data_IF_760988348358
#
_entry.id   IF_760988348358
#
_cell.length_a   1.000
_cell.length_b   1.000
_cell.length_c   1.000
_cell.angle_alpha   90.00
_cell.angle_beta   90.00
_cell.angle_gamma   90.00
#
_symmetry.space_group_name_H-M   'P 1'
#
loop_
_entity.id
_entity.type
_entity.pdbx_description
1 polymer ?
#
# COMPACT_ATOMS: atom_id res chain seq x y z
N UNK A 1 -12.85 -15.79 -11.04
CA UNK A 1 -11.49 -15.44 -11.46
C UNK A 1 -10.45 -16.28 -10.31
N UNK A 2 -10.50 -17.81 -10.49
CA UNK A 2 -9.59 -18.84 -9.61
C UNK A 2 -8.36 -19.15 -10.59
N UNK A 3 -8.29 -18.63 -12.42
CA UNK A 3 -7.26 -19.45 -12.88
C UNK A 3 -6.57 -18.26 -13.96
N UNK A 4 -6.74 -16.82 -13.48
CA UNK A 4 -5.70 -15.95 -13.79
C UNK A 4 -4.35 -16.12 -12.73
N UNK A 5 -3.61 -15.79 -13.46
CA UNK A 5 -2.33 -15.43 -12.74
C UNK A 5 -2.15 -13.98 -12.96
N UNK A 6 -1.50 -13.51 -11.73
CA UNK A 6 -1.31 -11.88 -11.65
C UNK A 6 -0.71 -11.48 -13.50
N UNK A 7 0.24 -11.94 -13.78
CA UNK A 7 0.46 -11.46 -14.94
C UNK A 7 -0.71 -11.12 -16.07
N UNK A 8 -1.75 -11.94 -16.17
CA UNK A 8 -2.98 -12.40 -16.92
C UNK A 8 -3.97 -10.82 -16.48
N UNK A 9 -3.96 -10.57 -15.43
CA UNK A 9 -4.63 -9.73 -14.36
C UNK A 9 -4.10 -8.37 -14.92
N UNK A 10 -3.08 -8.21 -14.76
CA UNK A 10 -2.37 -6.75 -15.65
C UNK A 10 -2.58 -6.11 -16.90
N UNK A 11 -2.12 -8.06 -17.82
CA UNK A 11 -2.65 -7.64 -19.06
C UNK A 11 -4.06 -7.20 -19.36
N UNK A 12 -4.82 -8.30 -18.99
CA UNK A 12 -6.48 -7.57 -19.00
C UNK A 12 -6.84 -5.86 -18.64
N UNK A 13 -5.78 -5.56 -17.58
CA UNK A 13 -6.08 -4.11 -17.01
C UNK A 13 -5.24 -2.85 -17.98
N UNK A 14 -4.16 -3.23 -18.56
CA UNK A 14 -3.89 -2.61 -19.81
C UNK A 14 -5.02 -2.58 -20.95
N UNK A 15 -5.11 -4.05 -22.10
CA UNK A 15 -5.73 -3.97 -22.78
C UNK A 15 -7.30 -3.01 -22.40
N UNK A 16 -7.55 -2.80 -21.59
CA UNK A 16 -9.04 -2.17 -21.23
C UNK A 16 -8.48 -1.08 -20.17
N UNK A 17 -7.36 -0.30 -20.45
CA UNK A 17 -7.18 0.80 -20.17
C UNK A 17 -7.13 1.49 -18.86
N UNK A 18 -7.46 0.60 -17.66
CA UNK A 18 -8.01 0.23 -16.61
C UNK A 18 -6.46 0.78 -15.66
N UNK A 19 -6.85 2.19 -15.35
CA UNK A 19 -5.80 2.51 -14.24
C UNK A 19 -5.97 1.70 -13.49
N UNK A 20 -3.90 1.33 -12.94
CA UNK A 20 -3.70 0.90 -11.69
C UNK A 20 -4.29 0.94 -10.46
N UNK A 21 -5.07 0.37 -9.21
CA UNK A 21 -5.78 0.88 -8.28
C UNK A 21 -4.52 1.63 -7.07
N UNK A 22 -4.83 2.57 -6.56
CA UNK A 22 -3.66 3.30 -5.74
C UNK A 22 -2.91 2.74 -5.14
N UNK A 23 -3.29 1.79 -4.05
CA UNK A 23 -2.15 0.92 -3.51
C UNK A 23 -1.45 0.31 -4.22
N UNK A 24 -1.64 -0.13 -5.71
CA UNK A 24 -0.39 -0.57 -6.56
C UNK A 24 0.63 0.37 -6.87
N UNK A 25 -0.59 1.90 -7.30
CA UNK A 25 0.55 2.35 -7.63
C UNK A 25 1.51 3.47 -6.36
N UNK A 26 1.01 3.38 -5.68
CA UNK A 26 1.99 3.06 -4.02
C UNK A 26 3.18 2.00 -3.79
N UNK A 27 3.15 0.90 -4.39
CA UNK A 27 4.01 -0.01 -4.47
C UNK A 27 3.43 -1.10 -3.45
N UNK A 28 2.17 -0.97 -2.93
CA UNK A 28 1.72 -2.32 -1.77
C UNK A 28 1.42 -3.52 -2.91
N UNK A 29 1.41 -4.21 -2.85
CA UNK A 29 0.96 -5.71 -3.58
C UNK A 29 -0.39 -5.97 -3.16
N UNK A 30 -1.24 -5.05 -2.60
CA UNK A 30 -2.77 -5.64 -2.32
C UNK A 30 -3.61 -4.50 -1.76
N UNK A 31 -5.07 -4.15 -1.93
CA UNK A 31 -6.05 -3.36 -1.42
C UNK A 31 -6.29 -4.12 -0.30
N UNK A 32 -5.98 -3.53 0.97
CA UNK A 32 -6.70 -3.77 2.09
C UNK A 32 -6.95 -1.80 2.73
N UNK A 33 -6.86 -2.17 4.70
CA UNK A 33 -6.93 -1.07 5.01
C UNK A 33 -5.70 -0.34 5.01
N UNK A 34 -5.09 0.93 5.07
CA UNK A 34 -3.73 1.18 4.63
C UNK A 34 -2.93 0.86 5.79
N UNK A 35 -3.60 0.88 6.70
CA UNK A 35 -2.31 0.19 7.85
C UNK A 35 -3.14 -1.17 8.60
N UNK A 36 -3.20 -2.38 7.81
CA UNK A 36 -3.31 -3.63 7.78
C UNK A 36 -2.61 -4.53 8.64
N UNK A 37 -3.23 -4.43 10.12
CA UNK A 37 -2.63 -5.18 11.62
C UNK A 37 -1.10 -6.11 10.90
N UNK A 38 -1.83 -6.62 9.51
CA UNK A 38 -0.53 -7.76 9.00
C UNK A 38 0.33 -7.21 7.63
N UNK A 39 0.30 -5.91 7.71
CA UNK A 39 1.26 -5.27 6.89
C UNK A 39 2.90 -5.74 7.23
N UNK A 40 3.65 -5.74 6.42
CA UNK A 40 5.33 -5.93 6.65
C UNK A 40 5.43 -4.51 7.67
N UNK A 41 6.89 -4.80 7.70
CA UNK A 41 8.32 -3.48 8.31
C UNK A 41 7.88 -2.41 7.63
N UNK A 42 8.48 -2.99 6.24
CA UNK A 42 8.68 -1.43 4.70
C UNK A 42 7.16 -0.97 4.49
N UNK A 43 5.97 -2.15 4.70
CA UNK A 43 4.75 -0.96 4.55
C UNK A 43 4.33 -0.48 5.82
N UNK A 44 4.73 -0.79 6.95
CA UNK A 44 4.36 0.65 8.71
C UNK A 44 5.62 1.51 8.13
N UNK A 45 7.07 1.79 7.49
CA UNK A 45 7.79 2.61 7.08
C UNK A 45 7.06 3.48 6.77
N UNK A 46 6.63 2.87 5.47
CA UNK A 46 6.20 3.80 4.18
C UNK A 46 4.93 4.64 4.88
N UNK A 47 4.14 3.81 5.64
CA UNK A 47 2.69 4.50 6.51
C UNK A 47 3.56 5.24 6.80
N UNK A 48 4.99 5.41 8.29
CA UNK A 48 5.64 6.48 9.00
C UNK A 48 5.75 7.51 7.72
N UNK A 49 6.99 7.46 7.17
CA UNK A 49 6.80 8.51 5.88
C UNK A 49 5.92 9.05 4.98
N UNK A 50 4.91 8.57 5.06
CA UNK A 50 3.77 9.64 3.52
C UNK A 50 2.62 9.60 4.68
N UNK A 51 2.12 9.29 5.67
CA UNK A 51 1.14 9.36 6.08
C UNK A 51 0.71 8.67 8.13
N UNK A 52 1.86 10.02 8.30
CA UNK A 52 2.64 10.24 9.63
C UNK A 52 1.85 9.88 10.72
N UNK A 53 0.21 10.55 10.88
CA UNK A 53 -0.32 10.77 11.53
C UNK A 53 -0.95 9.89 12.01
N UNK A 54 -1.63 8.74 10.76
CA UNK A 54 -2.14 7.38 11.19
C UNK A 54 -1.53 6.26 11.58
N UNK A 55 0.17 6.62 11.31
CA UNK A 55 1.55 5.68 11.86
C UNK A 55 1.02 5.86 13.33
N UNK A 56 1.44 7.19 14.11
CA UNK A 56 1.18 7.93 15.30
C UNK A 56 0.20 7.62 16.16
N UNK A 57 -0.70 7.53 15.38
CA UNK A 57 -1.83 7.47 16.35
C UNK A 57 -1.87 5.44 16.56
N UNK A 58 -1.48 5.09 15.65
CA UNK A 58 -1.57 3.77 16.15
C UNK A 58 -0.70 3.20 17.19
N UNK A 59 0.65 3.65 16.76
CA UNK A 59 1.77 4.06 18.19
C UNK A 59 1.17 4.26 19.63
N UNK A 60 0.36 5.57 19.41
CA UNK A 60 -0.12 6.20 20.45
C UNK A 60 -1.23 4.82 21.39
N UNK A 61 -1.75 4.43 20.53
CA UNK A 61 -2.49 3.08 20.75
C UNK A 61 -1.86 2.06 21.77
N UNK A 62 -0.58 1.39 20.56
CA UNK A 62 0.23 0.44 21.53
C UNK A 62 0.74 0.93 22.86
N UNK A 63 0.88 2.22 22.90
CA UNK A 63 1.39 2.42 24.35
C UNK A 63 0.18 2.92 25.41
N UNK A 64 -0.61 3.01 24.95
CA UNK A 64 -1.81 3.51 25.83
C UNK A 64 -2.45 2.10 26.35
N UNK A 65 -2.42 1.08 25.36
CA UNK A 65 -3.04 -0.41 25.62
C UNK A 65 -1.94 -1.34 26.35
N UNK A 66 -0.62 -0.97 26.65
CA UNK A 66 0.40 -1.67 27.08
C UNK A 66 0.12 -2.71 26.05
N UNK A 67 -0.06 -2.74 24.83
CA UNK A 67 0.08 -4.11 23.50
C UNK A 67 0.58 -3.69 22.29
N UNK A 68 1.08 -5.10 21.79
CA UNK A 68 1.59 -4.31 19.99
C UNK A 68 0.46 -4.80 19.34
N UNK A 69 0.18 -4.47 17.83
CA UNK A 69 -0.78 -5.12 17.27
C UNK A 69 0.14 -6.47 16.44
N UNK A 70 1.78 -6.39 16.66
CA UNK A 70 2.71 -7.46 16.36
C UNK A 70 2.55 -8.57 17.28
N UNK A 71 2.97 -9.77 17.11
CA UNK A 71 2.96 -10.79 17.76
C UNK A 71 4.02 -11.13 18.56
N UNK A 72 5.43 -10.32 18.07
CA UNK A 72 6.76 -10.60 18.54
C UNK A 72 7.05 -9.64 19.41
N UNK A 73 6.49 -8.76 19.69
CA UNK A 73 6.24 -7.88 21.07
C UNK A 73 7.00 -6.67 20.93
N UNK A 74 7.42 -6.30 19.58
CA UNK A 74 7.91 -4.83 18.95
C UNK A 74 6.89 -4.19 18.70
N UNK A 75 6.87 -2.83 19.11
CA UNK A 75 5.50 -1.63 18.54
C UNK A 75 6.05 -1.43 17.36
N UNK A 76 5.17 -0.77 16.29
CA UNK A 76 5.56 -0.52 14.85
C UNK A 76 6.56 0.79 14.81
N UNK A 77 6.64 1.75 16.07
CA UNK A 77 8.06 2.40 15.84
C UNK A 77 9.43 1.27 15.94
N UNK A 78 9.56 0.59 17.08
CA UNK A 78 10.66 -0.18 16.69
C UNK A 78 11.13 -0.95 15.48
N UNK A 79 9.96 -1.22 15.42
CA UNK A 79 9.33 -2.46 13.84
C UNK A 79 10.53 -1.44 12.60
N UNK A 80 9.98 -0.07 12.46
CA UNK A 80 10.15 0.72 11.40
C UNK A 80 11.83 1.32 11.30
N UNK A 81 12.20 1.15 12.66
CA UNK A 81 13.84 1.66 12.75
C UNK A 81 14.85 0.84 11.50
N UNK A 82 15.33 1.76 10.74
CA UNK A 82 16.33 0.93 9.98
C UNK A 82 15.66 1.01 8.30
N UNK A 83 14.52 0.53 8.89
CA UNK A 83 13.71 -0.26 7.46
C UNK A 83 13.33 1.31 6.41
N UNK A 84 13.78 0.67 5.39
CA UNK A 84 13.79 2.07 4.04
C UNK A 84 12.45 2.00 3.33
N UNK A 85 11.57 2.97 3.49
CA UNK A 85 10.19 2.81 2.79
C UNK A 85 10.01 2.48 1.13
N UNK A 86 8.63 2.20 0.98
CA UNK A 86 8.99 2.57 -0.86
C UNK A 86 8.73 4.00 -1.46
N UNK A 87 9.65 3.74 -2.50
CA UNK A 87 9.08 5.46 -3.16
C UNK A 87 8.06 5.54 -3.78
N UNK A 88 7.05 6.42 -3.03
CA UNK A 88 6.17 6.60 -3.82
C UNK A 88 5.96 7.99 -4.67
N UNK A 89 6.43 7.84 -5.83
CA UNK A 89 6.66 8.79 -6.93
C UNK A 89 5.38 9.23 -6.86
N UNK A 90 4.54 8.77 -7.42
CA UNK A 90 2.97 9.57 -7.59
C UNK A 90 2.27 10.04 -6.69
N UNK A 91 2.76 11.06 -6.94
CA UNK A 91 1.92 12.03 -6.07
C UNK A 91 0.55 12.63 -5.90
N UNK A 92 -0.08 11.92 -7.05
CA UNK A 92 -1.67 12.22 -7.20
C UNK A 92 -2.27 11.28 -6.50
N UNK A 93 -1.74 10.18 -6.50
CA UNK A 93 -1.79 8.82 -6.10
C UNK A 93 -1.83 9.06 -4.45
N UNK A 94 -0.94 9.64 -4.14
CA UNK A 94 -0.08 9.54 -2.56
C UNK A 94 -1.67 10.65 -1.95
N UNK A 95 -1.65 12.00 -2.86
CA UNK A 95 -3.42 12.44 -2.32
C UNK A 95 -4.70 11.77 -2.33
N UNK A 96 -4.98 11.46 -3.49
CA UNK A 96 -5.58 10.77 -3.32
C UNK A 96 -6.25 9.19 -2.07
N UNK A 97 -4.78 8.85 -1.84
CA UNK A 97 -5.37 7.81 -0.82
C UNK A 97 -5.83 7.99 0.61
N UNK A 98 -5.25 9.26 0.70
CA UNK A 98 -6.56 9.72 1.98
C UNK A 98 -7.36 11.10 2.14
N UNK A 99 -7.90 11.01 0.54
CA UNK A 99 -9.34 11.54 0.28
C UNK A 99 -10.56 10.48 0.57
N UNK A 100 -10.99 11.32 1.71
CA UNK A 100 -12.74 10.14 1.03
C UNK A 100 -13.57 10.24 -0.12
N UNK A 101 -13.26 10.81 -0.65
CA UNK A 101 -14.25 10.96 -2.40
C UNK A 101 -13.10 11.07 -3.19
N UNK A 102 -13.05 9.67 -3.88
CA UNK A 102 -12.35 9.70 -5.20
C UNK A 102 -12.41 10.26 -6.60
N UNK A 103 -11.38 10.81 -6.87
CA UNK A 103 -11.45 12.01 -8.24
C UNK A 103 -10.31 11.60 -9.30
N UNK A 104 -9.56 10.79 -8.90
CA UNK A 104 -8.93 10.52 -10.13
C UNK A 104 -9.60 9.80 -11.04
N UNK A 105 -9.22 9.42 -12.45
CA UNK A 105 -9.65 8.55 -13.36
C UNK A 105 -9.27 7.63 -13.23
N UNK A 106 -10.79 6.80 -14.03
CA UNK A 106 -10.33 5.15 -13.66
C UNK A 106 -9.84 4.70 -15.09
N UNK A 107 -9.84 5.14 -16.08
CA UNK A 107 -9.66 4.41 -17.62
C UNK A 107 -8.79 5.84 -18.14
N UNK A 108 -7.21 5.27 -18.30
CA UNK A 108 -6.76 6.41 -19.02
C UNK A 108 -6.96 6.82 -20.25
N UNK A 109 -6.89 8.17 -20.19
CA UNK A 109 -6.93 9.67 -21.45
C UNK A 109 -6.48 8.29 -22.91
N UNK A 110 -7.40 8.63 -24.19
CA UNK A 110 -6.58 8.54 -25.25
C UNK A 110 -5.10 8.79 -25.86
N UNK A 111 -4.30 7.97 -26.26
CA UNK A 111 -2.84 8.32 -26.22
C UNK A 111 -1.74 8.53 -24.97
N UNK A 112 -2.21 7.85 -23.79
CA UNK A 112 -1.63 7.67 -22.77
C UNK A 112 -1.15 6.57 -22.90
N UNK A 113 0.29 6.17 -22.54
CA UNK A 113 0.72 4.60 -22.19
C UNK A 113 0.48 4.16 -20.87
N UNK A 114 -0.10 2.95 -20.53
CA UNK A 114 -0.34 2.19 -19.57
C UNK A 114 1.07 1.45 -19.06
N UNK A 115 1.20 1.72 -17.77
CA UNK A 115 2.35 1.49 -17.05
C UNK A 115 2.28 -0.05 -16.28
N UNK A 116 2.72 -0.87 -15.97
CA UNK A 116 2.63 -1.34 -14.38
C UNK A 116 2.80 -0.50 -12.95
N UNK A 117 2.21 -1.37 -12.25
CA UNK A 117 2.97 0.00 -11.50
C UNK A 117 3.80 -0.64 -10.04
N UNK A 118 4.69 0.09 -9.53
CA UNK A 118 5.43 -0.62 -8.88
C UNK A 118 5.15 -1.73 -7.61
N UNK A 119 3.81 -2.02 -7.39
CA UNK A 119 2.71 -2.51 -6.53
C UNK A 119 2.70 -4.00 -7.40
N UNK A 120 2.65 -4.49 -8.24
CA UNK A 120 2.98 -5.84 -9.31
C UNK A 120 4.23 -6.24 -8.97
N UNK A 121 3.61 -7.99 -8.63
CA UNK A 121 4.82 -8.61 -8.54
C UNK A 121 5.13 -8.43 -6.99
N UNK A 122 5.07 -7.59 -6.42
CA UNK A 122 5.59 -7.27 -5.22
C UNK A 122 5.52 -8.10 -3.95
N UNK A 123 7.10 -8.65 -3.76
CA UNK A 123 6.71 -9.71 -3.04
C UNK A 123 6.32 -9.92 -1.38
N UNK A 124 6.47 -8.28 -1.36
CA UNK A 124 6.04 -8.41 0.59
C UNK A 124 5.15 -9.06 0.99
N UNK A 125 5.56 -9.37 2.04
CA UNK A 125 4.73 -10.65 2.67
C UNK A 125 3.58 -10.17 3.54
N UNK A 126 2.96 -10.22 4.11
CA UNK A 126 1.28 -9.76 4.43
C UNK A 126 0.51 -10.76 5.02
N UNK A 127 0.29 -11.61 5.94
CA UNK A 127 -0.90 -12.04 6.53
C UNK A 127 -0.29 -12.73 7.94
N UNK A 128 -1.30 -13.24 8.73
CA UNK A 128 -1.25 -14.12 10.06
C UNK A 128 -0.32 -15.37 10.10
N UNK A 129 0.90 -15.36 9.96
CA UNK A 129 1.28 -16.36 10.59
C UNK A 129 1.05 -17.02 11.52
#
# INVERSE_FOLDING_TARGET
MLHLKEEQIWEILERWRVIPPIAYRLGWNRSSCIACIFNSDKVFATIREYFPDQFYQIYEYERSFEKTIHRNGKNILERTEGVKPFECLDKEALKQAIDPSYKLPIFLADGEQWKLPPGAFNQESAGAI
#
